data_IF_853253306440
#
_entry.id   IF_853253306440
#
_cell.length_a   1.000
_cell.length_b   1.000
_cell.length_c   1.000
_cell.angle_alpha   90.00
_cell.angle_beta   90.00
_cell.angle_gamma   90.00
#
_symmetry.space_group_name_H-M   'P 1'
#
loop_
_entity.id
_entity.type
_entity.pdbx_description
1 polymer ?
#
# COMPACT_ATOMS: atom_id res chain seq x y z
N UNK A 1 12.24 3.23 6.96
CA UNK A 1 12.40 2.30 5.81
C UNK A 1 11.33 2.41 4.89
N UNK A 2 10.10 2.24 4.81
CA UNK A 2 8.78 2.57 3.95
C UNK A 2 8.70 3.42 3.55
N UNK A 3 8.93 4.96 4.70
CA UNK A 3 8.64 6.26 3.93
C UNK A 3 10.15 6.02 3.00
N UNK A 4 11.06 5.86 3.20
CA UNK A 4 12.05 6.16 2.46
C UNK A 4 11.99 5.02 0.94
N UNK A 5 12.02 4.45 1.06
CA UNK A 5 11.39 3.82 -0.22
C UNK A 5 9.98 4.09 -1.09
N UNK A 6 9.01 4.49 -0.58
CA UNK A 6 7.84 4.91 -1.11
C UNK A 6 8.14 6.57 -1.55
N UNK A 7 9.55 7.49 -1.18
CA UNK A 7 9.64 8.77 -1.17
C UNK A 7 11.15 8.83 -2.23
N UNK A 8 11.31 7.78 -2.47
CA UNK A 8 12.99 7.61 -3.31
C UNK A 8 12.89 8.45 -4.38
N UNK A 9 12.01 8.91 -4.97
CA UNK A 9 11.78 9.27 -6.46
C UNK A 9 10.70 10.79 -5.97
N UNK A 10 10.66 11.09 -5.21
CA UNK A 10 9.63 11.74 -5.44
C UNK A 10 10.14 13.70 -4.21
N UNK A 11 9.64 14.64 -4.39
CA UNK A 11 9.84 15.89 -4.23
C UNK A 11 9.27 16.15 -3.08
N UNK A 12 7.77 15.75 -3.23
CA UNK A 12 7.42 16.11 -1.49
C UNK A 12 6.98 14.67 -0.59
N UNK A 13 7.10 14.69 0.12
CA UNK A 13 7.10 13.80 1.48
C UNK A 13 5.70 13.34 1.98
N UNK A 14 5.51 12.05 1.94
CA UNK A 14 4.44 11.04 2.13
C UNK A 14 5.03 10.13 3.36
N UNK A 15 4.21 10.74 4.93
CA UNK A 15 4.11 9.59 5.93
C UNK A 15 3.94 8.30 6.00
N UNK A 16 4.06 7.30 6.65
CA UNK A 16 3.59 6.38 7.14
C UNK A 16 2.01 6.39 7.52
N UNK A 17 2.07 7.41 8.19
CA UNK A 17 0.57 7.94 9.04
C UNK A 17 -0.59 8.02 7.77
N UNK A 18 0.02 9.18 6.88
CA UNK A 18 -1.27 9.34 6.16
C UNK A 18 -1.17 8.17 4.92
N UNK A 19 0.22 7.75 4.93
CA UNK A 19 -0.61 6.74 3.82
C UNK A 19 -1.48 5.80 4.18
N UNK A 20 -1.60 5.37 5.49
CA UNK A 20 -2.16 4.39 6.26
C UNK A 20 -4.09 5.13 6.44
N UNK A 21 -3.43 6.51 6.35
CA UNK A 21 -4.97 7.41 6.58
C UNK A 21 -5.40 7.12 5.17
N UNK A 22 -4.71 7.15 3.94
CA UNK A 22 -5.41 7.47 2.81
C UNK A 22 -5.80 5.85 2.36
N UNK A 23 -5.08 4.61 3.10
CA UNK A 23 -5.86 3.29 2.58
C UNK A 23 -7.45 3.19 3.77
N UNK A 24 -7.28 3.43 4.71
CA UNK A 24 -8.63 3.17 5.49
C UNK A 24 -9.77 4.26 5.16
N UNK A 25 -9.45 5.42 4.64
CA UNK A 25 -10.57 6.07 4.58
C UNK A 25 -10.76 6.17 2.72
N UNK A 26 -9.86 5.58 1.92
CA UNK A 26 -10.12 5.24 0.60
C UNK A 26 -9.94 6.21 -0.31
N UNK A 27 -8.92 7.25 -0.03
CA UNK A 27 -8.19 8.10 -0.56
C UNK A 27 -7.30 7.96 -1.60
N UNK A 28 -7.31 8.55 -2.68
CA UNK A 28 -6.22 8.71 -3.75
C UNK A 28 -5.98 10.13 -4.16
N UNK A 29 -5.26 10.68 -3.83
CA UNK A 29 -4.93 11.80 -4.19
C UNK A 29 -3.73 12.39 -4.67
N UNK A 30 -4.13 12.87 -6.07
CA UNK A 30 -3.06 13.02 -7.05
C UNK A 30 -1.65 13.29 -6.71
N UNK A 31 -1.32 13.95 -5.72
CA UNK A 31 -0.12 14.53 -5.00
C UNK A 31 0.68 13.40 -5.00
N UNK A 32 0.43 12.32 -4.09
CA UNK A 32 1.11 11.14 -3.78
C UNK A 32 0.74 9.78 -4.63
N UNK A 33 0.09 10.13 -6.01
CA UNK A 33 0.02 8.52 -6.68
C UNK A 33 1.51 8.14 -6.81
N UNK A 34 2.12 8.71 -6.63
CA UNK A 34 3.97 8.22 -7.27
C UNK A 34 4.49 7.59 -5.79
N UNK A 35 4.34 7.77 -4.80
CA UNK A 35 4.08 7.14 -3.78
C UNK A 35 3.20 6.26 -3.20
N UNK A 36 2.57 6.08 -3.52
CA UNK A 36 1.42 5.10 -3.11
C UNK A 36 1.60 4.07 -4.18
N UNK A 37 1.64 3.80 -5.77
CA UNK A 37 2.41 3.61 -6.82
C UNK A 37 3.31 2.60 -6.12
N UNK A 38 4.41 3.15 -5.78
CA UNK A 38 5.78 3.05 -4.90
C UNK A 38 5.70 1.34 -3.93
N UNK A 39 4.55 1.90 -3.28
CA UNK A 39 4.48 0.97 -2.06
C UNK A 39 3.81 -0.27 -2.39
N UNK A 40 2.94 -0.13 -3.62
CA UNK A 40 2.73 -1.64 -3.50
C UNK A 40 3.47 -2.49 -5.39
N UNK A 41 4.58 -1.73 -5.63
CA UNK A 41 5.64 -2.21 -6.66
C UNK A 41 6.80 -1.97 -5.95
N UNK A 42 7.64 -1.13 -5.29
CA UNK A 42 8.94 -1.08 -4.89
C UNK A 42 8.53 -1.38 -3.39
N UNK A 43 7.94 -1.77 -2.55
CA UNK A 43 8.41 -2.13 -1.03
C UNK A 43 7.89 -3.70 -1.27
N UNK A 44 8.77 -4.20 -0.73
CA UNK A 44 8.59 -5.76 -0.63
C UNK A 44 7.57 -6.39 0.42
N UNK A 45 7.13 -7.15 -0.33
CA UNK A 45 5.62 -7.96 0.78
C UNK A 45 5.60 -8.25 2.36
N UNK A 46 6.99 -8.55 2.67
CA UNK A 46 7.16 -8.56 4.06
C UNK A 46 6.84 -7.28 4.84
N UNK A 47 7.61 -5.89 3.70
CA UNK A 47 7.41 -4.63 4.63
C UNK A 47 6.24 -4.11 4.59
N UNK A 48 5.61 -4.35 3.69
CA UNK A 48 3.95 -3.60 3.61
C UNK A 48 2.79 -4.94 4.99
N UNK A 49 3.43 -6.17 5.13
CA UNK A 49 2.60 -7.04 6.09
C UNK A 49 3.15 -5.96 7.43
N UNK A 50 4.47 -5.96 7.79
CA UNK A 50 4.45 -5.26 8.58
C UNK A 50 4.43 -3.56 9.14
N UNK A 51 3.74 -2.76 7.85
CA UNK A 51 3.29 -1.83 7.92
C UNK A 51 1.88 -1.79 7.99
N UNK A 52 1.20 -2.87 8.10
CA UNK A 52 -0.26 -3.07 8.17
C UNK A 52 -0.58 -3.28 9.49
N UNK A 53 0.44 -3.89 9.83
CA UNK A 53 0.63 -4.22 11.60
C UNK A 53 0.77 -2.75 12.44
N UNK A 54 1.56 -2.17 12.26
CA UNK A 54 2.03 -0.92 12.44
C UNK A 54 1.00 -0.03 12.90
N UNK A 55 0.06 0.26 12.19
CA UNK A 55 -0.75 0.78 11.63
C UNK A 55 -2.69 0.41 11.73
N UNK A 56 -2.42 -0.98 12.07
CA UNK A 56 -3.93 -0.91 12.55
C UNK A 56 -4.31 -1.75 10.78
N UNK A 57 -3.61 -1.57 9.91
CA UNK A 57 -4.72 -2.13 8.43
C UNK A 57 -4.89 -3.05 8.93
N UNK A 58 -6.31 -4.14 8.00
CA UNK A 58 -6.37 -5.66 8.00
C UNK A 58 -6.13 -5.35 5.93
N UNK A 59 -6.38 -7.27 6.46
CA UNK A 59 -5.78 -7.11 4.67
C UNK A 59 -7.09 -6.71 3.65
N UNK A 60 -8.67 -7.03 4.55
CA UNK A 60 -9.24 -6.45 3.71
C UNK A 60 -9.30 -4.99 2.83
N UNK A 61 -8.97 -3.81 3.96
CA UNK A 61 -8.80 -2.70 3.69
C UNK A 61 -7.91 -2.53 3.08
N UNK A 62 -6.27 -3.13 2.87
CA UNK A 62 -5.34 -2.70 1.81
C UNK A 62 -5.95 -3.73 0.47
N UNK A 63 -6.57 -4.59 0.37
CA UNK A 63 -6.94 -5.04 -1.00
C UNK A 63 -7.74 -4.48 -1.35
N UNK A 64 -8.91 -3.74 -0.80
CA UNK A 64 -9.91 -3.01 -1.64
C UNK A 64 -9.63 -1.68 -2.10
N UNK A 65 -8.65 -0.80 -1.25
CA UNK A 65 -7.24 -0.33 -1.96
C UNK A 65 -6.80 -0.54 -2.93
N UNK A 66 -5.94 -1.22 -3.12
CA UNK A 66 -5.25 -2.10 -4.23
C UNK A 66 -5.63 -2.62 -5.51
N UNK A 67 -6.83 -2.61 -4.92
CA UNK A 67 -7.67 -3.39 -6.22
C UNK A 67 -8.51 -2.64 -7.13
N UNK A 68 -8.99 -1.11 -6.08
CA UNK A 68 -9.84 -0.14 -6.73
C UNK A 68 -8.73 0.91 -7.67
N UNK A 69 -7.37 1.08 -7.11
CA UNK A 69 -6.50 2.12 -7.32
C UNK A 69 -5.60 2.16 -7.86
N UNK A 70 -4.49 0.58 -7.71
CA UNK A 70 -3.57 0.31 -8.90
C UNK A 70 -3.74 -0.86 -9.06
N UNK A 71 -4.31 -2.02 -9.23
CA UNK A 71 -4.05 -3.64 -9.82
C UNK A 71 -4.15 -3.14 -11.12
N UNK A 72 -5.19 -2.44 -11.63
CA UNK A 72 -5.21 -2.33 -13.58
C UNK A 72 -3.89 -2.02 -13.84
N UNK A 73 -3.36 -1.32 -13.01
CA UNK A 73 -1.87 -0.59 -13.71
C UNK A 73 -0.84 -1.74 -13.31
N UNK A 74 -0.64 -2.00 -11.79
CA UNK A 74 0.38 -2.56 -11.18
C UNK A 74 0.09 -3.95 -10.60
N UNK A 75 -0.11 -4.95 -11.68
CA UNK A 75 -0.78 -6.00 -10.58
C UNK A 75 0.93 -6.62 -9.93
N UNK A 76 0.16 -7.06 -9.11
CA UNK A 76 1.17 -7.89 -8.06
C UNK A 76 0.87 -9.19 -7.33
N UNK A 77 1.54 -10.31 -8.00
CA UNK A 77 0.93 -11.50 -7.65
C UNK A 77 1.29 -12.00 -6.22
N UNK A 78 2.52 -11.94 -5.72
CA UNK A 78 3.05 -11.76 -4.51
C UNK A 78 2.08 -11.29 -3.19
N UNK A 79 1.98 -9.98 -3.30
CA UNK A 79 0.80 -9.02 -2.76
C UNK A 79 -0.97 -10.07 -2.38
N UNK A 80 -0.81 -10.30 -4.17
CA UNK A 80 -2.54 -11.15 -3.84
C UNK A 80 -2.65 -11.91 -3.49
N UNK A 81 -1.07 -13.09 -3.62
CA UNK A 81 -1.77 -13.77 -2.77
C UNK A 81 -1.16 -14.08 -1.06
N UNK A 82 -0.25 -12.91 -0.62
CA UNK A 82 -0.67 -12.42 0.97
C UNK A 82 -2.17 -12.13 1.28
N UNK A 83 -2.75 -11.36 0.33
CA UNK A 83 -4.25 -10.26 0.67
C UNK A 83 -5.47 -11.54 0.82
N UNK A 84 -5.24 -12.41 -0.36
CA UNK A 84 -6.16 -13.13 -0.79
C UNK A 84 -6.64 -14.83 0.41
N UNK A 85 -5.41 -15.25 0.78
CA UNK A 85 -5.12 -16.34 1.77
C UNK A 85 -5.69 -16.60 3.04
N UNK A 86 -5.95 -14.86 3.49
CA UNK A 86 -6.31 -15.05 4.96
C UNK A 86 -7.80 -14.90 4.53
N UNK A 87 -8.50 -14.82 3.76
CA UNK A 87 -10.48 -14.89 3.50
C UNK A 87 -10.86 -16.56 3.19
N UNK A 88 -10.10 -17.66 3.56
CA UNK A 88 -10.58 -18.70 3.74
C UNK A 88 -11.22 -19.48 4.66
N UNK A 89 -11.67 -18.67 5.66
CA UNK A 89 -12.12 -19.24 6.46
C UNK A 89 -13.33 -18.61 7.18
#
# INVERSE_FOLDING_TARGET
MLETSINAQTTNYLTEEQLANFIVNRVFPDEYIVQIFNLFTDVPVAAIARFQLRHGINDLELRLYYETYVKEVYPNIELEDMLYVGNSL
#
